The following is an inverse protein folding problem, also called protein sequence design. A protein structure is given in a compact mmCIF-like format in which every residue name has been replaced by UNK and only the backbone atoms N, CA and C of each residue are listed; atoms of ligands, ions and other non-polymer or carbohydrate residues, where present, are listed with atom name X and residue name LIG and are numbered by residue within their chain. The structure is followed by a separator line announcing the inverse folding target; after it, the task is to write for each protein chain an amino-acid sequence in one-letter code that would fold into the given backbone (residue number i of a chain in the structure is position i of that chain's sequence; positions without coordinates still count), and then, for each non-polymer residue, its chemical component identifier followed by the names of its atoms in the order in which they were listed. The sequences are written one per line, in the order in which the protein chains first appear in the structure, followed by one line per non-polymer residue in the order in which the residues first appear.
data_IF_351316167952
#
_entry.id   IF_351316167952
#
_cell.length_a   1.000
_cell.length_b   1.000
_cell.length_c   1.000
_cell.angle_alpha   90.00
_cell.angle_beta   90.00
_cell.angle_gamma   90.00
#
_symmetry.space_group_name_H-M   'P 1'
#
loop_
_entity.id
_entity.type
_entity.pdbx_description
1 polymer ?
#
# COMPACT_ATOMS: atom_id res chain seq x y z
N UNK A 1 -4.90 23.31 31.96
CA UNK A 1 -6.97 22.80 32.29
C UNK A 1 -7.02 22.59 31.01
N UNK A 2 -6.32 23.03 29.63
CA UNK A 2 -6.73 22.21 27.73
C UNK A 2 -6.64 20.80 28.23
N UNK A 3 -7.76 20.02 28.10
CA UNK A 3 -7.66 18.37 27.30
C UNK A 3 -7.60 18.10 25.50
N UNK A 4 -6.15 17.51 25.73
CA UNK A 4 -5.86 17.19 24.32
C UNK A 4 -5.69 15.68 23.94
N UNK A 5 -6.52 14.68 23.56
CA UNK A 5 -7.06 13.31 23.62
C UNK A 5 -7.23 13.13 22.08
N UNK A 6 -6.36 11.92 21.82
CA UNK A 6 -6.10 11.41 21.00
C UNK A 6 -6.39 10.11 20.87
N UNK A 7 -6.94 9.05 20.55
CA UNK A 7 -7.24 7.89 20.46
C UNK A 7 -7.36 7.24 19.00
N UNK A 8 -7.06 5.96 18.97
CA UNK A 8 -6.88 4.92 17.81
C UNK A 8 -6.71 3.34 17.89
N UNK A 9 -7.75 3.36 17.31
CA UNK A 9 -8.07 1.40 16.90
C UNK A 9 -7.29 0.99 15.86
N UNK A 10 -6.91 -0.02 15.70
CA UNK A 10 -6.39 -0.46 13.81
C UNK A 10 -6.82 -2.05 14.18
N UNK A 11 -7.32 -2.55 13.27
CA UNK A 11 -7.63 -3.95 12.72
C UNK A 11 -6.83 -4.46 11.86
N UNK A 12 -5.88 -4.89 11.98
CA UNK A 12 -5.60 -5.96 10.24
C UNK A 12 -5.74 -7.69 10.40
N UNK A 13 -6.08 -7.76 9.06
CA UNK A 13 -6.57 -9.20 8.36
C UNK A 13 -5.83 -9.25 6.96
N UNK A 14 -4.93 -10.86 7.54
CA UNK A 14 -4.32 -10.75 5.71
C UNK A 14 -4.67 -12.31 6.03
N UNK A 15 -4.91 -12.68 4.75
CA UNK A 15 -5.39 -14.04 4.12
C UNK A 15 -5.01 -14.61 3.32
N UNK A 16 -4.67 -15.71 3.06
CA UNK A 16 -3.78 -16.07 1.52
C UNK A 16 -4.66 -17.56 1.59
N UNK A 17 -3.89 -17.77 0.02
CA UNK A 17 -4.70 -19.19 -0.62
C UNK A 17 -3.92 -19.77 -1.49
N UNK A 18 -3.11 -21.04 -1.28
CA UNK A 18 -2.09 -21.52 -2.76
C UNK A 18 -2.85 -22.52 -3.08
N UNK A 19 -2.89 -22.66 -4.50
CA UNK A 19 -3.02 -23.63 -5.01
C UNK A 19 -2.49 -24.62 -5.82
N UNK A 20 -1.55 -25.53 -5.61
CA UNK A 20 -0.91 -26.03 -6.60
C UNK A 20 -1.38 -26.96 -7.53
N UNK A 21 -0.92 -27.18 -8.77
CA UNK A 21 -1.67 -28.02 -10.31
C UNK A 21 -0.90 -28.32 -10.91
N UNK A 22 -1.26 -29.09 -11.65
CA UNK A 22 -0.30 -29.81 -13.19
C UNK A 22 0.84 -29.88 -12.92
N UNK A 23 1.49 -30.25 -11.60
CA UNK A 23 2.77 -29.99 -11.15
C UNK A 23 3.32 -28.55 -11.40
N UNK A 24 3.38 -27.93 -12.24
CA UNK A 24 4.64 -26.70 -12.74
C UNK A 24 3.38 -25.77 -12.40
N UNK A 25 2.07 -25.05 -11.64
CA UNK A 25 1.55 -24.17 -12.02
C UNK A 25 1.18 -23.86 -10.32
N UNK A 26 0.95 -22.49 -9.95
CA UNK A 26 1.20 -22.82 -8.60
C UNK A 26 0.16 -21.25 -8.52
N UNK A 27 -0.92 -21.12 -8.23
CA UNK A 27 -1.90 -19.92 -7.90
C UNK A 27 -1.85 -19.72 -6.70
N UNK A 28 -1.74 -18.54 -6.41
CA UNK A 28 -1.71 -17.43 -5.06
C UNK A 28 -3.12 -16.23 -5.05
N UNK A 29 -3.51 -16.67 -4.56
CA UNK A 29 -5.02 -15.02 -3.79
C UNK A 29 -4.18 -14.81 -2.21
N UNK A 30 -4.00 -13.82 -2.64
CA UNK A 30 -4.03 -12.95 -0.99
C UNK A 30 -5.04 -12.02 -0.91
N UNK A 31 -4.86 -11.46 0.28
CA UNK A 31 -6.33 -10.90 0.64
C UNK A 31 -6.21 -9.72 1.99
N UNK A 32 -5.74 -8.94 2.29
CA UNK A 32 -4.95 -8.19 3.38
C UNK A 32 -5.94 -6.64 3.25
N UNK A 33 -6.67 -6.58 4.56
CA UNK A 33 -7.83 -5.47 5.34
C UNK A 33 -6.78 -4.53 6.37
N UNK A 34 -7.00 -3.63 6.43
CA UNK A 34 -6.72 -2.27 7.65
C UNK A 34 -7.86 -1.60 7.92
N UNK A 35 -8.42 -1.53 9.10
CA UNK A 35 -9.35 -0.44 9.61
C UNK A 35 -8.81 0.02 10.74
N UNK A 36 -8.39 1.23 10.43
CA UNK A 36 -8.09 2.20 11.13
C UNK A 36 -9.41 3.06 12.16
N UNK A 37 -10.20 3.12 12.81
CA UNK A 37 -10.89 4.44 13.60
C UNK A 37 -9.60 5.05 14.69
N UNK A 38 -9.99 6.50 14.31
CA UNK A 38 -8.76 7.58 15.36
C UNK A 38 -10.16 8.57 15.69
N UNK A 39 -10.11 8.83 16.84
CA UNK A 39 -11.18 10.28 17.11
C UNK A 39 -9.76 10.90 17.96
N UNK A 40 -9.72 13.00 17.61
CA UNK A 40 -9.06 13.29 18.44
C UNK A 40 -10.47 14.63 19.29
N UNK A 41 -10.29 14.95 20.03
CA UNK A 41 -11.28 15.58 21.67
C UNK A 41 -9.85 16.73 21.42
N UNK A 42 -10.20 18.07 21.11
CA UNK A 42 -9.53 19.09 21.80
C UNK A 42 -10.80 20.03 22.91
N UNK A 43 -10.62 20.17 23.89
CA UNK A 43 -11.42 20.93 24.92
C UNK A 43 -11.06 22.30 25.85
N UNK A 44 -10.92 22.97 24.98
CA UNK A 44 -10.24 24.13 25.58
C UNK A 44 -10.99 25.11 27.01
N UNK A 45 -10.24 25.61 27.97
CA UNK A 45 -10.62 25.82 29.11
C UNK A 45 -11.61 27.33 29.07
N UNK A 46 -12.75 27.63 29.52
CA UNK A 46 -13.15 29.23 29.66
C UNK A 46 -12.44 29.86 30.57
N UNK A 47 -11.58 29.63 31.11
CA UNK A 47 -11.26 31.04 32.11
C UNK A 47 -9.60 31.51 31.77
N UNK A 48 -9.19 31.47 30.68
CA UNK A 48 -8.28 31.95 30.14
C UNK A 48 -7.54 31.32 29.12
N UNK A 49 -6.69 32.05 27.94
CA UNK A 49 -6.13 31.61 27.21
C UNK A 49 -7.40 32.06 26.11
N UNK A 50 -7.11 31.04 24.60
CA UNK A 50 -8.04 31.49 23.22
C UNK A 50 -9.44 31.52 23.35
N UNK A 51 -9.56 30.48 24.04
CA UNK A 51 -11.20 30.06 24.45
C UNK A 51 -11.97 30.86 25.25
N UNK A 52 -11.21 31.65 25.90
CA UNK A 52 -11.49 32.88 27.13
C UNK A 52 -12.91 33.55 26.45
N UNK A 53 -12.80 33.80 25.56
CA UNK A 53 -13.79 35.15 24.69
C UNK A 53 -14.97 33.95 24.43
N UNK A 54 -15.01 32.79 24.21
CA UNK A 54 -15.68 31.72 23.32
C UNK A 54 -16.47 31.18 24.72
N UNK A 55 -15.97 31.49 25.53
CA UNK A 55 -16.17 31.16 27.17
C UNK A 55 -16.01 29.63 27.07
N UNK A 56 -14.93 28.85 26.51
CA UNK A 56 -14.63 27.51 26.43
C UNK A 56 -14.76 27.42 24.46
N UNK A 57 -14.09 26.25 24.33
CA UNK A 57 -14.54 25.58 23.35
C UNK A 57 -14.52 23.90 23.29
N UNK A 58 -15.30 22.87 22.48
CA UNK A 58 -14.83 21.77 22.38
C UNK A 58 -14.74 21.44 20.97
N UNK A 59 -14.00 20.64 20.30
CA UNK A 59 -14.38 19.82 18.82
C UNK A 59 -13.54 19.04 19.05
N UNK A 60 -14.20 17.95 18.15
CA UNK A 60 -14.65 16.60 18.10
C UNK A 60 -14.22 16.30 16.75
N UNK A 61 -12.77 15.29 16.00
CA UNK A 61 -12.79 15.10 15.09
C UNK A 61 -12.61 13.20 15.19
N UNK A 62 -13.39 12.46 13.98
CA UNK A 62 -13.38 11.25 13.88
C UNK A 62 -13.21 10.90 12.85
N UNK A 63 -12.24 10.18 12.32
CA UNK A 63 -11.48 9.46 11.16
C UNK A 63 -11.46 8.10 10.85
N UNK A 64 -12.19 7.45 9.74
CA UNK A 64 -12.10 6.07 9.45
C UNK A 64 -11.29 5.91 8.39
N UNK A 65 -10.16 4.92 8.35
CA UNK A 65 -9.41 4.65 7.33
C UNK A 65 -9.54 3.30 7.09
N UNK A 66 -10.36 2.59 5.82
CA UNK A 66 -10.90 0.96 5.44
C UNK A 66 -9.60 0.80 4.15
N UNK A 67 -8.58 -0.07 4.40
CA UNK A 67 -8.19 -0.32 2.85
C UNK A 67 -8.30 -1.95 2.84
N UNK A 68 -8.29 -2.27 1.47
CA UNK A 68 -8.29 -3.53 1.12
C UNK A 68 -7.39 -3.87 -0.18
N UNK A 69 -6.50 -4.61 -0.20
CA UNK A 69 -5.65 -5.35 -0.65
C UNK A 69 -5.79 -6.48 -1.09
N UNK A 70 -5.97 -6.95 -2.88
CA UNK A 70 -6.12 -7.83 -3.31
C UNK A 70 -5.41 -8.48 -4.34
N UNK A 71 -4.81 -9.69 -3.96
CA UNK A 71 -3.58 -9.86 -5.34
C UNK A 71 -3.93 -11.51 -5.53
N UNK A 72 -3.85 -11.67 -7.28
CA UNK A 72 -4.20 -12.84 -7.65
C UNK A 72 -2.82 -12.93 -8.47
N UNK A 73 -2.02 -13.81 -8.34
CA UNK A 73 -0.75 -14.28 -8.98
C UNK A 73 -0.83 -16.18 -9.37
N UNK A 74 -0.69 -15.66 -10.47
CA UNK A 74 -0.29 -17.50 -11.24
C UNK A 74 0.65 -17.64 -11.19
N UNK A 75 1.67 -18.59 -11.11
CA UNK A 75 3.47 -18.48 -11.34
C UNK A 75 3.23 -20.40 -12.13
N UNK A 76 4.14 -20.06 -12.95
CA UNK A 76 4.58 -21.58 -13.82
C UNK A 76 5.94 -21.63 -13.56
N UNK A 77 6.32 -22.59 -13.60
CA UNK A 77 7.72 -22.96 -13.37
C UNK A 77 8.19 -24.54 -14.19
N UNK A 78 8.95 -24.89 -14.90
CA UNK A 78 9.23 -25.80 -15.58
C UNK A 78 10.76 -26.09 -16.00
N UNK A 79 11.29 -26.97 -15.67
CA UNK A 79 12.83 -27.63 -16.40
C UNK A 79 13.04 -28.76 -17.22
N UNK A 80 13.59 -28.11 -18.11
CA UNK A 80 13.30 -29.20 -19.62
C UNK A 80 14.72 -29.23 -20.24
N UNK A 81 15.71 -30.08 -19.31
CA UNK A 81 17.16 -30.48 -19.45
C UNK A 81 17.75 -29.79 -19.23
N UNK A 82 19.01 -28.80 -19.45
CA UNK A 82 19.21 -27.43 -19.17
C UNK A 82 18.23 -26.19 -19.22
N UNK A 83 17.57 -26.31 -19.84
CA UNK A 83 16.68 -25.02 -19.49
C UNK A 83 15.88 -24.73 -18.31
N UNK A 84 15.24 -23.77 -17.78
CA UNK A 84 14.13 -23.50 -16.74
C UNK A 84 13.30 -22.09 -17.67
N UNK A 85 12.20 -22.47 -17.30
CA UNK A 85 11.39 -21.54 -17.41
C UNK A 85 10.49 -21.09 -16.23
N UNK A 86 10.67 -19.64 -15.81
CA UNK A 86 9.63 -19.37 -14.66
C UNK A 86 8.29 -17.96 -15.51
N UNK A 87 7.39 -18.29 -15.73
CA UNK A 87 6.59 -17.39 -16.12
C UNK A 87 5.54 -16.69 -15.07
N UNK A 88 5.22 -15.23 -14.48
CA UNK A 88 4.54 -15.36 -13.36
C UNK A 88 3.18 -14.02 -14.34
N UNK A 89 2.02 -14.39 -14.01
CA UNK A 89 1.01 -13.48 -14.13
C UNK A 89 0.25 -13.11 -12.86
N UNK A 90 0.12 -11.85 -12.82
CA UNK A 90 -0.82 -11.42 -11.59
C UNK A 90 -1.67 -10.18 -12.01
N UNK A 91 -2.46 -9.94 -10.87
CA UNK A 91 -3.21 -9.02 -10.98
C UNK A 91 -3.44 -8.40 -9.59
N UNK A 92 -3.42 -7.07 -9.26
CA UNK A 92 -3.63 -6.49 -7.85
C UNK A 92 -4.93 -5.47 -7.77
N UNK A 93 -5.83 -5.64 -7.01
CA UNK A 93 -6.30 -4.30 -6.67
C UNK A 93 -6.11 -3.78 -5.23
N UNK A 94 -5.84 -2.45 -4.98
CA UNK A 94 -6.03 -1.79 -4.06
C UNK A 94 -7.29 -0.93 -3.73
N UNK A 95 -7.50 -0.80 -2.90
CA UNK A 95 -9.29 0.23 -2.48
C UNK A 95 -8.61 0.82 -1.24
N UNK A 96 -8.60 2.19 -1.28
CA UNK A 96 -8.64 3.08 0.05
C UNK A 96 -9.70 3.88 0.10
N UNK A 97 -10.52 4.11 1.43
CA UNK A 97 -11.87 4.51 1.58
C UNK A 97 -11.34 5.32 3.16
N UNK A 98 -11.63 7.04 3.28
CA UNK A 98 -11.46 7.83 4.32
C UNK A 98 -12.42 8.33 4.14
N UNK A 99 -13.16 8.10 5.81
CA UNK A 99 -14.41 8.75 5.86
C UNK A 99 -13.96 9.76 7.28
N UNK A 100 -14.27 11.35 7.04
CA UNK A 100 -14.21 11.73 8.79
C UNK A 100 -15.44 12.76 8.76
N UNK A 101 -15.30 12.70 10.66
CA UNK A 101 -16.70 13.91 10.69
C UNK A 101 -15.84 14.68 12.24
N UNK A 102 -16.24 16.11 11.84
CA UNK A 102 -15.86 16.87 12.24
C UNK A 102 -17.22 17.57 13.08
N UNK A 103 -17.10 18.01 14.29
CA UNK A 103 -17.58 18.80 14.65
C UNK A 103 -17.63 19.96 16.14
N UNK A 104 -17.62 21.07 15.87
CA UNK A 104 -16.75 21.69 17.39
C UNK A 104 -18.11 22.77 18.02
N UNK A 105 -18.09 22.82 18.95
CA UNK A 105 -19.05 23.56 20.13
C UNK A 105 -18.28 24.99 21.02
N UNK A 106 -18.68 25.68 20.80
CA UNK A 106 -18.24 27.04 21.89
C UNK A 106 -19.25 26.88 23.43
N UNK A 107 -19.16 27.93 24.41
CA UNK A 107 -19.95 27.71 25.20
C UNK A 107 -20.30 26.68 26.32
N UNK A 108 -18.69 26.84 26.68
CA UNK A 108 -19.01 25.16 27.72
C UNK A 108 -19.76 25.38 29.39
N UNK A 109 -21.02 24.62 29.67
CA UNK A 109 -21.39 25.10 30.46
C UNK A 109 -20.93 24.31 32.09
N UNK A 110 -20.47 23.26 31.58
CA UNK A 110 -19.38 22.42 32.52
C UNK A 110 -18.17 21.80 32.25
N UNK A 111 -17.24 22.63 31.86
CA UNK A 111 -15.92 22.12 31.41
C UNK A 111 -15.20 20.99 32.14
N UNK A 112 -15.59 20.93 33.96
CA UNK A 112 -15.10 20.14 34.26
C UNK A 112 -15.85 18.66 34.44
N UNK A 113 -16.96 18.76 34.28
CA UNK A 113 -17.99 17.45 34.30
C UNK A 113 -18.30 17.14 32.88
N UNK A 114 -18.43 18.06 31.87
CA UNK A 114 -18.69 16.99 30.77
C UNK A 114 -17.72 17.92 29.58
N UNK A 115 -16.87 17.40 28.70
CA UNK A 115 -16.46 17.66 27.98
C UNK A 115 -16.51 17.00 26.74
N UNK A 116 -17.77 16.66 26.20
CA UNK A 116 -18.11 16.23 25.16
C UNK A 116 -18.76 17.89 24.42
N UNK A 117 -19.58 17.26 23.34
CA UNK A 117 -19.87 18.15 22.58
C UNK A 117 -21.63 19.00 22.75
N UNK A 118 -21.72 17.92 24.07
CA UNK A 118 -23.60 17.81 25.06
C UNK A 118 -22.91 18.82 26.34
N UNK A 119 -21.85 19.34 26.53
CA UNK A 119 -21.53 20.23 27.31
C UNK A 119 -21.29 21.43 26.80
N UNK A 120 -21.61 21.65 25.55
CA UNK A 120 -21.66 23.16 25.28
C UNK A 120 -22.68 23.84 24.68
N UNK A 121 -22.99 24.80 24.42
CA UNK A 121 -24.85 25.45 24.67
C UNK A 121 -25.18 25.73 22.78
N UNK A 122 -23.86 26.50 22.35
CA UNK A 122 -23.83 27.38 20.87
C UNK A 122 -22.86 26.62 20.38
N UNK A 123 -23.55 26.13 19.24
CA UNK A 123 -22.90 26.46 17.80
C UNK A 123 -22.04 26.98 16.96
N UNK A 124 -20.93 27.62 17.16
CA UNK A 124 -20.57 27.96 15.30
C UNK A 124 -21.12 26.97 14.72
N UNK A 125 -22.16 26.97 13.29
CA UNK A 125 -22.38 25.82 12.49
C UNK A 125 -20.83 25.79 11.97
N UNK A 126 -20.18 24.65 12.61
CA UNK A 126 -18.91 24.32 12.56
C UNK A 126 -18.70 22.89 12.58
N UNK A 127 -19.90 22.22 11.78
CA UNK A 127 -19.48 20.61 11.72
C UNK A 127 -19.25 20.24 10.05
N UNK A 128 -18.91 19.43 9.80
CA UNK A 128 -18.72 18.97 8.43
C UNK A 128 -18.31 17.34 8.34
N UNK A 129 -18.17 16.67 7.37
CA UNK A 129 -18.14 15.19 6.96
C UNK A 129 -17.32 15.20 5.83
N UNK A 130 -16.66 14.26 5.39
CA UNK A 130 -15.52 14.30 4.47
C UNK A 130 -15.49 12.52 3.72
N UNK A 131 -15.69 12.28 2.84
CA UNK A 131 -15.46 10.70 1.97
C UNK A 131 -14.57 11.15 0.94
N UNK A 132 -13.55 10.52 0.60
CA UNK A 132 -12.80 10.06 -0.27
C UNK A 132 -12.75 8.47 -0.25
N UNK A 133 -12.44 8.26 -1.90
CA UNK A 133 -11.82 6.90 -2.03
C UNK A 133 -10.93 7.04 -3.40
N UNK A 134 -10.08 6.23 -3.22
CA UNK A 134 -8.54 6.17 -3.86
C UNK A 134 -8.28 4.42 -4.22
N UNK A 135 -8.03 4.36 -5.57
CA UNK A 135 -7.98 2.62 -5.68
C UNK A 135 -7.08 2.76 -6.82
N UNK A 136 -6.71 1.53 -6.64
CA UNK A 136 -5.24 1.40 -8.13
C UNK A 136 -5.81 -0.06 -8.35
N UNK A 137 -5.44 -0.28 -9.66
CA UNK A 137 -5.62 -1.91 -10.77
C UNK A 137 -4.09 -1.86 -11.22
N UNK A 138 -3.40 -2.88 -11.16
CA UNK A 138 -2.46 -3.52 -11.84
C UNK A 138 -2.38 -5.01 -12.29
N UNK A 139 -1.76 -4.98 -13.35
CA UNK A 139 -1.53 -6.42 -14.36
C UNK A 139 -0.07 -6.52 -14.09
N UNK A 140 0.40 -7.59 -13.84
CA UNK A 140 2.00 -7.61 -14.16
C UNK A 140 2.20 -9.30 -14.48
N UNK A 141 3.55 -9.02 -15.15
CA UNK A 141 3.83 -10.12 -16.00
C UNK A 141 5.48 -10.12 -15.84
N UNK A 142 6.12 -11.61 -15.64
CA UNK A 142 7.14 -11.33 -15.07
C UNK A 142 7.36 -12.90 -15.99
N UNK A 143 8.51 -13.17 -16.98
CA UNK A 143 9.00 -13.88 -17.57
C UNK A 143 10.73 -14.33 -17.20
N UNK A 144 11.02 -15.38 -16.85
CA UNK A 144 12.20 -15.58 -16.65
C UNK A 144 13.37 -16.73 -17.05
N UNK A 145 14.15 -16.80 -17.70
CA UNK A 145 14.51 -18.05 -18.49
C UNK A 145 15.87 -18.56 -17.71
N UNK A 146 16.30 -19.69 -17.76
CA UNK A 146 17.47 -19.83 -18.00
C UNK A 146 18.04 -21.22 -18.20
N UNK A 147 19.29 -20.96 -19.11
CA UNK A 147 19.97 -21.88 -19.49
C UNK A 147 21.14 -22.61 -19.31
N UNK A 148 21.00 -23.89 -18.69
CA UNK A 148 22.45 -24.29 -17.71
C UNK A 148 22.75 -23.69 -16.16
N UNK A 149 22.01 -23.01 -16.23
CA UNK A 149 22.56 -21.61 -14.74
C UNK A 149 23.46 -21.07 -15.15
N UNK A 150 24.13 -20.52 -16.78
CA UNK A 150 24.80 -19.96 -17.37
C UNK A 150 24.00 -18.63 -17.34
N UNK A 151 23.45 -18.80 -18.19
CA UNK A 151 22.94 -17.46 -19.10
C UNK A 151 21.42 -17.42 -18.80
N UNK A 152 21.45 -15.95 -18.59
CA UNK A 152 19.70 -15.58 -17.71
C UNK A 152 19.48 -14.61 -18.33
N UNK A 153 17.85 -14.71 -18.84
CA UNK A 153 17.31 -13.58 -18.95
C UNK A 153 16.16 -13.18 -18.23
N UNK A 154 15.72 -12.33 -18.42
CA UNK A 154 14.26 -11.78 -17.29
C UNK A 154 14.18 -10.54 -18.25
N UNK A 155 12.18 -11.01 -18.27
CA UNK A 155 11.72 -9.86 -18.84
C UNK A 155 10.61 -9.52 -17.94
N UNK A 156 9.96 -8.32 -17.77
CA UNK A 156 9.14 -7.80 -17.22
C UNK A 156 8.08 -6.84 -17.25
N UNK A 157 6.60 -6.62 -17.23
CA UNK A 157 6.14 -5.71 -17.59
C UNK A 157 5.03 -5.67 -16.61
N UNK A 158 4.52 -4.15 -16.69
CA UNK A 158 3.42 -3.79 -15.71
C UNK A 158 2.69 -3.01 -15.98
N UNK A 159 1.06 -2.76 -15.56
CA UNK A 159 0.61 -1.86 -16.42
C UNK A 159 -0.67 -1.54 -15.25
N UNK A 160 -0.64 -0.53 -14.76
CA UNK A 160 -1.40 0.34 -13.67
C UNK A 160 -2.20 1.50 -13.91
N UNK A 161 -3.86 1.22 -12.98
CA UNK A 161 -3.87 2.47 -13.18
C UNK A 161 -4.56 3.19 -11.74
N UNK A 162 -4.76 3.91 -11.53
CA UNK A 162 -5.26 4.82 -10.44
C UNK A 162 -5.96 5.88 -10.87
N UNK A 163 -6.77 5.82 -9.85
CA UNK A 163 -8.06 6.50 -9.87
C UNK A 163 -8.21 8.10 -9.74
N UNK A 164 -7.13 8.30 -9.33
CA UNK A 164 -6.28 9.75 -8.91
C UNK A 164 -5.85 10.29 -10.67
N UNK A 165 -5.99 10.08 -10.98
CA UNK A 165 -5.56 10.29 -12.69
C UNK A 165 -7.21 10.39 -13.94
N UNK A 166 -7.03 11.44 -14.29
CA UNK A 166 -8.18 11.77 -15.67
C UNK A 166 -8.84 10.02 -16.03
N UNK A 167 -10.04 10.05 -16.62
CA UNK A 167 -9.98 8.34 -17.27
C UNK A 167 -9.62 8.11 -18.25
N UNK A 168 -8.91 8.64 -19.43
CA UNK A 168 -8.52 9.16 -20.41
C UNK A 168 -6.81 8.55 -20.09
N UNK A 169 -6.19 8.92 -19.28
CA UNK A 169 -4.51 9.40 -18.81
C UNK A 169 -4.27 8.08 -17.35
N UNK A 170 -5.52 7.48 -17.53
CA UNK A 170 -5.16 6.40 -15.93
C UNK A 170 -4.42 4.85 -15.68
N UNK A 171 -3.42 4.84 -17.42
CA UNK A 171 -3.25 3.66 -17.04
C UNK A 171 -1.52 3.88 -17.49
N UNK A 172 -0.63 3.19 -16.81
CA UNK A 172 0.72 3.36 -16.95
C UNK A 172 1.14 2.02 -17.48
N UNK A 173 1.69 2.35 -18.45
CA UNK A 173 2.65 0.72 -19.14
C UNK A 173 3.83 1.08 -18.33
N UNK A 174 4.77 -0.07 -18.06
CA UNK A 174 6.02 0.11 -17.32
C UNK A 174 6.62 -1.46 -17.80
N UNK A 175 7.67 -1.34 -18.46
CA UNK A 175 8.56 -2.91 -18.68
C UNK A 175 9.82 -2.42 -18.27
N UNK A 176 10.39 -3.78 -18.22
CA UNK A 176 12.07 -4.08 -17.65
C UNK A 176 13.14 -4.97 -18.27
N UNK A 177 13.66 -5.02 -18.91
CA UNK A 177 14.39 -6.40 -19.51
C UNK A 177 15.63 -6.37 -18.50
N UNK A 178 16.86 -7.42 -18.08
CA UNK A 178 17.43 -7.92 -17.64
C UNK A 178 18.34 -8.97 -17.81
N UNK A 179 19.74 -9.09 -18.47
CA UNK A 179 20.33 -10.50 -18.73
C UNK A 179 21.62 -10.61 -17.87
N UNK A 180 21.95 -11.43 -17.43
CA UNK A 180 23.14 -11.92 -17.03
C UNK A 180 23.66 -13.01 -17.27
N UNK A 181 25.18 -13.27 -17.26
CA UNK A 181 25.89 -14.42 -17.64
C UNK A 181 26.84 -14.73 -16.53
N UNK A 182 27.00 -15.90 -16.07
CA UNK A 182 27.71 -16.38 -15.42
C UNK A 182 29.05 -16.80 -16.15
N UNK A 183 30.27 -15.87 -16.19
CA UNK A 183 31.53 -16.38 -16.72
C UNK A 183 32.20 -17.29 -16.41
N UNK A 184 32.56 -17.62 -15.51
CA UNK A 184 33.30 -18.59 -14.38
C UNK A 184 32.56 -20.17 -14.81
N UNK A 185 31.20 -20.43 -15.46
CA UNK A 185 30.57 -21.88 -15.92
C UNK A 185 31.45 -22.02 -17.06
N UNK A 186 32.21 -21.32 -17.85
CA UNK A 186 32.41 -21.97 -19.15
C UNK A 186 33.83 -22.58 -19.10
N UNK A 187 34.01 -22.96 -20.01
CA UNK A 187 34.75 -24.50 -20.31
C UNK A 187 36.30 -23.76 -20.33
N UNK A 188 36.17 -22.71 -21.50
CA UNK A 188 37.42 -21.98 -21.06
C UNK A 188 37.81 -20.91 -20.67
N UNK A 189 37.27 -20.83 -19.27
CA UNK A 189 38.07 -20.40 -18.18
C UNK A 189 38.36 -21.02 -17.08
N UNK A 190 37.73 -22.66 -17.06
CA UNK A 190 38.17 -23.63 -16.23
C UNK A 190 39.80 -23.88 -15.72
N UNK A 191 40.85 -23.33 -16.73
CA UNK A 191 42.33 -22.97 -17.10
C UNK A 191 42.51 -22.35 -16.26
N UNK A 192 41.95 -20.38 -16.02
CA UNK A 192 42.12 -19.21 -15.55
C UNK A 192 41.77 -19.57 -13.98
N UNK A 193 42.52 -19.92 -12.99
CA UNK A 193 42.79 -20.43 -11.50
C UNK A 193 42.38 -18.65 -11.06
N UNK A 194 42.23 -17.81 -11.29
CA UNK A 194 42.58 -16.76 -10.85
C UNK A 194 41.32 -15.41 -10.78
N UNK A 195 40.20 -16.09 -11.35
CA UNK A 195 38.66 -15.35 -11.40
C UNK A 195 38.17 -15.62 -10.28
N UNK A 196 37.84 -14.91 -9.38
CA UNK A 196 37.02 -14.95 -8.38
C UNK A 196 35.73 -14.00 -8.81
N UNK A 197 34.97 -14.67 -9.12
CA UNK A 197 33.22 -14.31 -8.90
C UNK A 197 33.05 -13.01 -9.78
N UNK A 198 33.21 -12.61 -10.87
CA UNK A 198 32.56 -12.07 -11.78
C UNK A 198 31.22 -12.14 -12.18
N UNK A 199 30.52 -11.35 -12.27
CA UNK A 199 28.61 -11.29 -12.49
C UNK A 199 28.90 -10.42 -13.57
N UNK A 200 28.96 -9.93 -14.73
CA UNK A 200 28.20 -8.81 -15.63
C UNK A 200 26.74 -9.08 -15.39
N UNK A 201 26.30 -7.74 -14.79
CA UNK A 201 24.55 -7.41 -15.33
C UNK A 201 24.68 -6.10 -15.99
N UNK A 202 24.02 -6.65 -17.36
CA UNK A 202 23.83 -5.25 -17.62
C UNK A 202 22.77 -4.41 -17.04
N UNK A 203 22.89 -3.06 -17.02
CA UNK A 203 22.34 -2.34 -16.41
C UNK A 203 20.80 -1.87 -17.12
N UNK A 204 19.72 -2.34 -16.10
CA UNK A 204 18.48 -1.98 -16.88
C UNK A 204 17.73 -0.95 -17.16
N UNK A 205 17.45 -0.59 -18.42
CA UNK A 205 17.11 0.31 -18.45
C UNK A 205 15.23 1.17 -18.20
N UNK A 206 14.63 1.76 -17.27
CA UNK A 206 13.70 1.66 -16.96
C UNK A 206 13.26 2.93 -17.72
N UNK A 207 12.42 3.12 -18.73
CA UNK A 207 11.75 4.12 -19.52
C UNK A 207 10.38 4.08 -19.40
N UNK A 208 9.70 4.70 -19.26
CA UNK A 208 8.86 6.44 -17.77
C UNK A 208 8.07 6.06 -19.41
#
# INVERSE_FOLDING_TARGET
LDTYNTSANTLNGDAFIDINFLKDFKFTFNAGTSIRDSRYKNALNPFYGTANSLNGSINVQHWRRTTLNLQQILNYNHSFGLHNVSLMAGHESFNNVYEELYAAKNSMFSFFQNQELNGAISGTNDESSYKSKYNTEGYLFRGMYDYDGKYFFQLSYRRDASSRFHPDNRWGNFYSVGTAWILTKEKWLDDIKSVSYTHLTLPTKLEV
#
